data_IF_827536740060
#
_entry.id   IF_827536740060
#
_cell.length_a   1.000
_cell.length_b   1.000
_cell.length_c   1.000
_cell.angle_alpha   90.00
_cell.angle_beta   90.00
_cell.angle_gamma   90.00
#
_symmetry.space_group_name_H-M   'P 1'
#
loop_
_entity.id
_entity.type
_entity.pdbx_description
1 polymer ?
#
# COMPACT_ATOMS: atom_id res chain seq x y z
N UNK A 1 -5.59 29.27 -37.72
CA UNK A 1 -5.63 29.05 -35.94
C UNK A 1 -5.08 27.38 -36.29
N UNK A 2 -4.35 27.27 -35.29
CA UNK A 2 -4.21 26.18 -35.01
C UNK A 2 -4.74 26.15 -33.78
N UNK A 3 -5.65 25.17 -33.22
CA UNK A 3 -5.79 24.89 -31.26
C UNK A 3 -5.02 24.24 -30.59
N UNK A 4 -4.98 25.13 -29.24
CA UNK A 4 -3.77 24.90 -28.26
C UNK A 4 -4.16 23.74 -27.83
N UNK A 5 -3.60 22.46 -28.23
CA UNK A 5 -3.53 21.27 -27.03
C UNK A 5 -4.08 21.71 -25.69
N UNK A 6 -4.60 21.64 -24.88
CA UNK A 6 -4.82 21.61 -23.20
C UNK A 6 -3.72 20.91 -23.02
N UNK A 7 -3.08 20.98 -22.52
CA UNK A 7 -2.61 19.42 -21.74
C UNK A 7 -3.60 19.04 -20.50
N UNK A 8 -3.48 17.76 -20.24
CA UNK A 8 -4.88 16.81 -19.59
C UNK A 8 -4.36 17.32 -17.93
N UNK A 9 -5.40 18.23 -17.45
CA UNK A 9 -5.36 18.20 -15.84
C UNK A 9 -4.74 17.15 -15.30
N UNK A 10 -3.95 17.55 -14.26
CA UNK A 10 -3.48 16.45 -13.62
C UNK A 10 -4.41 15.50 -12.37
N UNK A 11 -4.74 15.11 -12.85
CA UNK A 11 -5.93 14.14 -11.70
C UNK A 11 -4.93 14.23 -10.74
N UNK A 12 -6.01 14.08 -9.49
CA UNK A 12 -5.39 13.82 -7.76
C UNK A 12 -4.66 13.03 -7.87
N UNK A 13 -3.36 13.01 -7.61
CA UNK A 13 -2.67 11.31 -7.19
C UNK A 13 -3.65 10.23 -6.13
N UNK A 14 -3.83 8.69 -7.01
CA UNK A 14 -4.50 8.10 -5.90
C UNK A 14 -3.61 7.41 -4.82
N UNK A 15 -4.65 6.48 -4.45
CA UNK A 15 -3.72 5.46 -3.11
C UNK A 15 -2.70 4.89 -4.32
N UNK A 16 -1.04 4.69 -3.25
CA UNK A 16 0.07 4.05 -3.77
C UNK A 16 0.13 2.48 -3.29
N UNK A 17 -0.16 1.44 -3.52
CA UNK A 17 0.28 0.71 -2.29
C UNK A 17 1.75 0.45 -2.83
N UNK A 18 2.35 -0.08 -1.50
CA UNK A 18 4.17 -0.85 -1.43
C UNK A 18 3.81 -1.72 -0.72
N UNK A 19 4.42 -3.09 -1.64
CA UNK A 19 4.61 -4.24 -0.55
C UNK A 19 6.20 -4.72 -0.72
N UNK A 20 6.46 -4.79 0.42
CA UNK A 20 8.12 -5.53 0.77
C UNK A 20 8.30 -7.22 0.28
N UNK A 21 9.27 -7.22 -0.81
CA UNK A 21 9.67 -8.23 -1.10
C UNK A 21 11.30 -8.86 -1.32
N UNK A 22 11.38 -8.40 -0.18
CA UNK A 22 13.11 -9.23 0.16
C UNK A 22 13.16 -10.10 1.30
N UNK A 23 14.00 -10.59 2.22
CA UNK A 23 14.11 -11.72 2.64
C UNK A 23 12.99 -12.33 4.17
N UNK A 24 12.31 -11.45 4.17
CA UNK A 24 11.44 -11.59 5.19
C UNK A 24 9.94 -11.54 4.89
N UNK A 25 10.35 -10.58 3.54
CA UNK A 25 8.53 -11.04 3.25
C UNK A 25 8.35 -11.31 1.54
N UNK A 26 7.64 -12.07 0.94
CA UNK A 26 7.63 -12.60 -0.12
C UNK A 26 8.14 -14.01 -0.42
N UNK A 27 8.96 -14.45 0.21
CA UNK A 27 9.75 -15.67 0.04
C UNK A 27 9.26 -16.92 1.33
N UNK A 28 9.93 -17.74 0.84
CA UNK A 28 9.55 -19.13 2.04
C UNK A 28 9.64 -19.15 3.39
N UNK A 29 9.81 -17.71 3.71
CA UNK A 29 10.03 -17.98 5.40
C UNK A 29 8.51 -17.46 5.80
N UNK A 30 7.52 -17.23 4.66
CA UNK A 30 6.09 -17.25 4.83
C UNK A 30 5.73 -18.05 4.15
N UNK A 31 5.30 -19.27 4.82
CA UNK A 31 4.84 -20.74 4.06
C UNK A 31 3.48 -20.18 3.59
N UNK A 32 2.96 -20.75 2.99
CA UNK A 32 1.34 -21.16 2.74
C UNK A 32 0.55 -19.68 1.65
N UNK A 33 1.94 -18.89 1.28
CA UNK A 33 0.96 -17.91 0.48
C UNK A 33 1.99 -17.20 -0.45
N UNK A 34 0.86 -17.92 -1.80
CA UNK A 34 1.50 -17.09 -2.98
C UNK A 34 2.09 -16.06 -3.29
N UNK A 35 3.18 -14.98 -2.72
CA UNK A 35 3.18 -13.35 -3.18
C UNK A 35 3.51 -12.92 -4.21
N UNK A 36 3.67 -13.58 -5.21
CA UNK A 36 3.91 -13.32 -6.22
C UNK A 36 2.11 -12.82 -6.92
N UNK A 37 1.28 -14.28 -6.87
CA UNK A 37 -0.22 -13.60 -7.00
C UNK A 37 -0.84 -12.85 -6.30
N UNK A 38 -0.27 -12.68 -5.22
CA UNK A 38 -0.46 -11.72 -3.94
C UNK A 38 -0.19 -9.76 -5.09
N UNK A 39 0.58 -9.75 -5.46
CA UNK A 39 1.44 -8.73 -6.02
C UNK A 39 0.86 -8.43 -7.43
N UNK A 40 0.42 -9.26 -7.84
CA UNK A 40 -0.55 -9.56 -9.31
C UNK A 40 -1.37 -8.84 -8.99
N UNK A 41 -2.42 -9.53 -8.35
CA UNK A 41 -3.73 -9.14 -7.78
C UNK A 41 -3.82 -7.70 -7.55
N UNK A 42 -2.92 -7.20 -6.57
CA UNK A 42 -2.86 -5.77 -6.23
C UNK A 42 -2.73 -4.84 -7.12
N UNK A 43 -1.62 -5.04 -8.54
CA UNK A 43 -1.34 -4.73 -9.16
C UNK A 43 -2.28 -4.40 -10.40
N UNK A 44 -3.37 -5.30 -10.75
CA UNK A 44 -4.83 -5.46 -11.59
C UNK A 44 -5.73 -4.38 -10.74
N UNK A 45 -5.64 -3.96 -9.82
CA UNK A 45 -7.05 -3.35 -8.76
C UNK A 45 -6.26 -1.45 -8.85
N UNK A 46 -4.77 -1.20 -8.17
CA UNK A 46 -4.47 0.14 -7.86
C UNK A 46 -2.62 -0.05 -7.99
N UNK A 47 -2.34 1.12 -7.97
CA UNK A 47 -0.99 1.48 -8.59
C UNK A 47 -0.17 0.62 -7.44
N UNK A 48 0.74 -0.28 -7.56
CA UNK A 48 1.87 -0.78 -6.04
C UNK A 48 3.20 -0.17 -6.79
N UNK A 49 3.72 -0.11 -5.68
CA UNK A 49 5.58 -0.12 -5.73
C UNK A 49 6.05 -1.00 -4.86
N UNK A 50 6.70 -2.20 -5.53
CA UNK A 50 7.59 -3.25 -4.84
C UNK A 50 8.40 -2.33 -4.34
N UNK A 51 8.72 -2.69 -3.11
CA UNK A 51 10.32 -2.60 -2.05
C UNK A 51 11.04 -3.32 -1.69
N UNK A 52 12.13 -3.59 -2.13
CA UNK A 52 13.39 -4.82 -1.35
C UNK A 52 12.90 -5.09 0.34
N UNK A 53 13.01 -3.72 1.13
CA UNK A 53 12.73 -4.17 2.53
C UNK A 53 12.33 -2.71 2.45
N UNK A 54 11.44 -3.07 4.20
CA UNK A 54 10.48 -1.71 4.95
C UNK A 54 10.93 -1.56 6.41
N UNK A 55 11.94 -2.49 6.87
CA UNK A 55 12.92 -2.43 8.02
C UNK A 55 11.70 -2.95 8.86
N UNK A 56 10.62 -3.42 8.74
CA UNK A 56 10.02 -3.98 10.01
C UNK A 56 9.49 -5.80 9.71
N UNK A 57 10.76 -5.82 9.58
CA UNK A 57 10.95 -7.74 9.32
C UNK A 57 9.91 -8.53 9.92
N UNK A 58 9.64 -8.22 11.50
CA UNK A 58 8.92 -8.57 12.10
C UNK A 58 7.79 -8.77 12.42
N UNK A 59 7.11 -8.48 11.14
CA UNK A 59 5.67 -7.90 11.50
C UNK A 59 5.27 -9.01 9.82
N UNK A 60 6.49 -9.68 9.24
CA UNK A 60 5.73 -10.26 7.45
C UNK A 60 5.09 -9.74 6.82
N UNK A 61 4.92 -9.85 5.57
CA UNK A 61 4.13 -9.73 4.57
C UNK A 61 3.71 -8.33 4.52
N UNK A 62 4.42 -7.28 4.63
CA UNK A 62 4.32 -5.99 4.70
C UNK A 62 3.64 -5.35 3.98
N UNK A 63 2.78 -4.73 3.73
CA UNK A 63 1.91 -3.83 2.62
C UNK A 63 1.90 -2.27 3.03
N UNK A 64 2.22 -1.45 2.33
CA UNK A 64 1.69 0.09 3.05
C UNK A 64 0.63 0.71 2.00
N UNK A 65 0.00 1.44 2.49
CA UNK A 65 -1.06 2.30 1.84
C UNK A 65 -0.74 3.42 1.57
N UNK A 66 0.08 4.22 0.92
CA UNK A 66 0.29 5.65 0.73
C UNK A 66 -1.27 6.31 0.44
N UNK A 67 -1.66 7.30 1.16
CA UNK A 67 -2.46 8.02 0.64
C UNK A 67 -2.28 8.63 -0.44
N UNK A 68 -3.71 8.78 -1.04
CA UNK A 68 -4.29 9.99 -2.47
C UNK A 68 -3.95 11.23 -1.73
N UNK A 69 -3.86 12.24 -2.99
CA UNK A 69 -3.39 13.47 -2.96
C UNK A 69 -4.56 14.18 -1.83
N UNK A 70 -6.12 14.00 -1.79
CA UNK A 70 -6.86 14.56 -1.07
C UNK A 70 -6.97 13.84 0.25
N UNK A 71 -6.31 12.44 0.63
CA UNK A 71 -5.84 12.02 1.78
C UNK A 71 -4.92 12.81 2.86
N UNK A 72 -3.67 13.37 1.64
CA UNK A 72 -2.44 14.04 2.22
C UNK A 72 -3.19 15.46 2.37
N UNK A 73 -4.03 15.82 1.71
CA UNK A 73 -4.39 17.78 1.99
C UNK A 73 -5.39 17.21 3.59
N UNK A 74 -6.02 16.11 3.63
CA UNK A 74 -6.41 15.98 5.01
C UNK A 74 -5.46 15.54 5.99
N UNK A 75 -4.39 16.07 6.11
CA UNK A 75 -3.68 15.61 6.99
C UNK A 75 -2.85 13.51 7.24
N UNK A 76 -3.70 13.03 6.26
CA UNK A 76 -3.12 11.00 6.32
C UNK A 76 -1.85 11.39 6.41
N UNK A 77 -1.64 10.42 6.81
CA UNK A 77 0.09 9.51 6.88
C UNK A 77 -0.19 7.95 6.27
N UNK A 78 1.10 7.53 5.68
CA UNK A 78 0.82 5.96 5.20
C UNK A 78 0.19 5.35 6.28
N UNK A 79 -0.60 4.29 6.03
CA UNK A 79 -0.76 3.40 6.84
C UNK A 79 -0.53 1.84 6.62
N UNK A 80 0.06 1.44 7.49
CA UNK A 80 1.71 -0.08 7.55
C UNK A 80 0.30 -1.11 8.20
N UNK A 81 0.31 -2.12 7.03
CA UNK A 81 -0.01 -3.29 7.47
C UNK A 81 0.89 -4.58 7.26
N UNK A 82 0.86 -4.57 8.83
CA UNK A 82 2.04 -6.38 8.57
C UNK A 82 0.82 -7.98 8.49
N UNK A 83 1.58 -9.09 8.47
CA UNK A 83 1.10 -10.28 8.83
C UNK A 83 -0.60 -10.54 7.64
N UNK A 84 -0.16 -9.56 5.96
CA UNK A 84 -0.99 -9.86 5.21
C UNK A 84 -1.46 -11.17 4.69
N UNK A 85 -1.33 -11.85 5.60
CA UNK A 85 -1.31 -13.55 4.75
C UNK A 85 -2.79 -13.68 4.00
N UNK A 86 -3.59 -13.29 4.48
CA UNK A 86 -4.70 -14.02 4.02
C UNK A 86 -5.35 -12.95 2.65
N UNK A 87 -5.84 -13.82 1.49
CA UNK A 87 -6.29 -13.29 0.52
C UNK A 87 -7.27 -12.41 0.51
N UNK A 88 -8.03 -12.60 1.29
CA UNK A 88 -9.30 -11.16 1.58
C UNK A 88 -8.63 -10.12 2.03
N UNK A 89 -7.90 -9.98 2.92
CA UNK A 89 -7.43 -8.80 3.57
C UNK A 89 -6.40 -8.15 2.65
N UNK A 90 -6.10 -9.15 0.96
CA UNK A 90 -5.29 -8.26 -0.19
C UNK A 90 -6.31 -7.24 -1.43
N UNK A 91 -8.05 -8.26 -0.72
CA UNK A 91 -9.03 -7.68 -1.64
C UNK A 91 -9.42 -6.42 -1.08
N UNK A 92 -9.43 -6.38 0.76
CA UNK A 92 -9.79 -4.89 1.50
C UNK A 92 -8.80 -4.23 1.09
N UNK A 93 -7.60 -4.51 1.01
CA UNK A 93 -6.62 -3.23 1.10
C UNK A 93 -6.57 -2.35 -0.26
N UNK A 94 -7.19 -3.66 -1.96
CA UNK A 94 -7.47 -2.73 -2.86
C UNK A 94 -8.72 -2.03 -3.07
N UNK A 95 -9.78 -2.39 -1.80
CA UNK A 95 -10.92 -1.78 -2.02
C UNK A 95 -10.85 -0.59 -1.56
N UNK A 96 -10.08 -0.52 -0.43
CA UNK A 96 -9.80 0.55 0.63
C UNK A 96 -9.08 1.37 -0.60
N UNK A 97 -7.97 0.80 -0.82
CA UNK A 97 -6.94 1.94 -1.12
C UNK A 97 -8.00 2.29 -2.90
N UNK A 98 -8.87 2.04 -3.54
CA UNK A 98 -10.19 2.46 -4.38
C UNK A 98 -10.89 3.18 -4.04
N UNK A 99 -11.28 3.30 -2.77
CA UNK A 99 -11.88 3.92 -2.09
C UNK A 99 -12.02 5.32 -1.21
N UNK A 100 -10.48 5.15 -1.64
CA UNK A 100 -9.56 6.61 -1.32
C UNK A 100 -8.29 6.37 -0.46
N UNK A 101 -8.86 5.47 0.26
CA UNK A 101 -7.87 4.85 1.42
C UNK A 101 -7.72 6.33 2.66
N UNK A 102 -6.57 6.37 3.15
CA UNK A 102 -6.20 6.67 4.44
C UNK A 102 -6.53 8.62 3.93
N UNK A 103 -7.47 8.48 5.48
CA UNK A 103 -8.10 10.24 5.81
C UNK A 103 -9.23 10.29 4.56
N UNK A 104 -9.70 9.45 3.92
CA UNK A 104 -10.57 9.84 2.53
C UNK A 104 -11.85 8.67 2.76
N UNK A 105 -11.23 7.43 3.10
CA UNK A 105 -12.08 6.40 3.54
C UNK A 105 -11.64 5.60 5.12
N UNK A 106 -12.78 5.18 5.94
CA UNK A 106 -12.50 4.92 6.93
C UNK A 106 -11.33 3.32 6.74
N UNK A 107 -10.73 3.16 8.07
CA UNK A 107 -9.78 2.06 7.89
C UNK A 107 -10.92 1.03 8.26
N UNK A 108 -11.15 -0.21 7.29
CA UNK A 108 -12.02 -1.36 7.63
C UNK A 108 -11.16 -2.05 9.13
N UNK A 109 -12.28 -2.55 9.90
CA UNK A 109 -11.94 -3.04 10.95
C UNK A 109 -10.77 -4.52 11.19
N UNK A 110 -11.31 -5.17 9.48
CA UNK A 110 -10.04 -6.20 9.99
C UNK A 110 -8.73 -5.82 9.23
N UNK A 111 -8.65 -4.28 8.64
CA UNK A 111 -7.05 -4.50 8.46
C UNK A 111 -6.76 -3.01 9.92
N UNK A 112 -7.36 -2.99 10.27
CA UNK A 112 -7.13 -2.16 12.09
C UNK A 112 -6.30 -3.38 12.40
N UNK A 113 -6.71 -4.68 12.68
CA UNK A 113 -6.01 -6.23 12.92
C UNK A 113 -4.11 -6.32 12.55
N UNK A 114 -4.12 -6.07 11.11
CA UNK A 114 -3.04 -5.85 10.67
C UNK A 114 -1.99 -4.44 11.10
N UNK A 115 -2.69 -3.77 11.76
CA UNK A 115 -1.95 -2.69 11.63
C UNK A 115 -0.88 -2.20 12.70
N UNK A 116 0.69 -2.22 12.13
CA UNK A 116 2.07 -1.83 12.63
C UNK A 116 2.29 -0.52 12.65
N UNK A 117 3.27 -0.34 13.77
CA UNK A 117 3.93 0.82 13.64
C UNK A 117 5.20 0.77 12.63
N UNK A 118 5.16 1.95 11.87
CA UNK A 118 5.88 1.71 11.04
C UNK A 118 7.67 2.47 11.72
N UNK A 119 8.31 1.67 10.99
CA UNK A 119 9.88 1.96 11.34
C UNK A 119 10.02 3.28 11.97
N UNK A 120 10.78 3.53 13.08
CA UNK A 120 11.60 4.99 13.35
C UNK A 120 11.98 5.38 12.54
N UNK A 121 11.51 6.93 11.87
CA UNK A 121 12.66 6.89 10.83
C UNK A 121 14.33 7.03 11.13
N UNK A 122 15.01 6.50 10.60
CA UNK A 122 16.63 6.79 10.98
C UNK A 122 17.12 7.90 10.22
N UNK A 123 17.14 8.60 11.31
CA UNK A 123 18.05 10.41 10.55
C UNK A 123 19.31 9.77 9.70
N UNK A 124 19.04 9.76 8.53
CA UNK A 124 20.53 9.11 8.08
C UNK A 124 21.54 10.18 9.21
N UNK A 125 22.84 9.44 9.18
CA UNK A 125 24.33 10.45 9.60
C UNK A 125 24.86 11.20 8.72
#
# INVERSE_FOLDING_TARGET
>A
MPAATVPPSREPAPCRVVVCRDCCCGTAKVPGIDHAAQTARLRAQVPVRVSDCLDVCEQANVVVVQPSAQGRANGARPVWLGLVNDPEATEDIAAWARAGGPGVAPLPDILDLHTVTPPRRRTAR
#
